data_IF_321579276645
#
_entry.id   IF_321579276645
#
_cell.length_a   1.000
_cell.length_b   1.000
_cell.length_c   1.000
_cell.angle_alpha   90.00
_cell.angle_beta   90.00
_cell.angle_gamma   90.00
#
_symmetry.space_group_name_H-M   'P 1'
#
loop_
_entity.id
_entity.type
_entity.pdbx_description
1 polymer ?
#
# COMPACT_ATOMS: atom_id res chain seq x y z
N UNK A 1 32.23 0.12 -7.53
CA UNK A 1 31.12 -0.53 -7.55
C UNK A 1 31.42 -1.07 -9.46
N UNK A 2 31.32 -2.45 -9.27
CA UNK A 2 31.67 -3.01 -10.63
C UNK A 2 30.45 -2.77 -11.19
N UNK A 3 30.67 -2.82 -12.75
CA UNK A 3 29.56 -2.30 -13.69
C UNK A 3 30.23 -3.47 -14.80
N UNK A 4 28.23 -3.56 -15.69
CA UNK A 4 28.62 -4.23 -16.63
C UNK A 4 29.37 -3.70 -18.05
N UNK A 5 29.81 -4.98 -18.60
CA UNK A 5 31.12 -4.28 -20.04
C UNK A 5 30.28 -3.40 -21.11
N UNK A 6 28.91 -4.24 -21.08
CA UNK A 6 28.23 -3.73 -22.52
C UNK A 6 27.25 -2.58 -22.41
N UNK A 7 26.99 -1.71 -23.85
CA UNK A 7 26.10 -0.95 -23.83
C UNK A 7 25.36 -0.70 -24.23
N UNK A 8 24.52 -1.73 -24.38
CA UNK A 8 23.38 -2.52 -25.33
C UNK A 8 23.15 -3.88 -25.01
N UNK A 9 21.81 -4.05 -24.72
CA UNK A 9 21.58 -5.67 -23.79
C UNK A 9 22.10 -6.74 -24.55
N UNK A 10 21.95 -6.47 -26.20
CA UNK A 10 22.26 -7.57 -26.99
C UNK A 10 23.91 -7.77 -27.43
N UNK A 11 24.68 -7.31 -26.65
CA UNK A 11 26.04 -6.96 -26.43
C UNK A 11 26.14 -8.37 -25.07
N UNK A 12 25.42 -8.40 -24.21
CA UNK A 12 25.58 -9.08 -22.78
C UNK A 12 25.94 -10.39 -22.85
N UNK A 13 27.03 -10.87 -21.86
CA UNK A 13 27.61 -11.64 -21.57
C UNK A 13 26.76 -12.39 -20.27
N UNK A 14 27.21 -13.90 -20.50
CA UNK A 14 26.78 -14.18 -18.78
C UNK A 14 27.20 -14.28 -18.09
N UNK A 15 28.46 -13.24 -17.72
CA UNK A 15 29.20 -12.80 -16.64
C UNK A 15 28.32 -11.66 -16.18
N UNK A 16 28.19 -10.74 -17.26
CA UNK A 16 27.03 -9.24 -16.73
C UNK A 16 26.17 -9.69 -16.22
N UNK A 17 25.34 -10.64 -16.63
CA UNK A 17 24.00 -11.04 -15.70
C UNK A 17 24.54 -11.61 -14.38
N UNK A 18 25.50 -12.59 -13.80
CA UNK A 18 25.60 -12.73 -13.00
C UNK A 18 26.16 -11.46 -12.05
N UNK A 19 26.93 -10.86 -12.46
CA UNK A 19 26.77 -9.25 -11.38
C UNK A 19 25.82 -8.48 -11.78
N UNK A 20 24.78 -8.62 -12.35
CA UNK A 20 23.61 -8.08 -12.11
C UNK A 20 23.03 -8.47 -11.15
N UNK A 21 22.35 -9.99 -11.10
CA UNK A 21 21.66 -10.81 -10.27
C UNK A 21 22.01 -10.29 -9.20
N UNK A 22 22.91 -10.06 -8.43
CA UNK A 22 23.68 -9.54 -7.12
C UNK A 22 23.35 -8.24 -6.67
N UNK A 23 22.88 -7.62 -7.48
CA UNK A 23 22.33 -6.22 -7.36
C UNK A 23 21.06 -5.80 -7.50
N UNK A 24 20.40 -7.07 -7.91
CA UNK A 24 18.64 -6.91 -8.18
C UNK A 24 18.78 -8.35 -6.77
N UNK A 25 19.65 -8.66 -6.43
CA UNK A 25 19.17 -9.84 -5.17
C UNK A 25 19.29 -8.36 -4.12
N UNK A 26 19.95 -7.58 -3.93
CA UNK A 26 20.25 -6.54 -3.28
C UNK A 26 19.29 -5.63 -2.94
N UNK A 27 18.79 -5.14 -4.21
CA UNK A 27 17.68 -4.38 -4.73
C UNK A 27 16.02 -4.44 -4.36
N UNK A 28 16.17 -5.62 -4.46
CA UNK A 28 14.88 -6.53 -4.00
C UNK A 28 14.52 -6.62 -2.43
N UNK A 29 15.69 -7.18 -1.87
CA UNK A 29 15.96 -7.12 -0.70
C UNK A 29 15.70 -5.71 0.20
N UNK A 30 15.84 -4.84 -0.42
CA UNK A 30 15.67 -3.53 0.07
C UNK A 30 14.20 -2.71 0.26
N UNK A 31 13.05 -3.83 -0.40
CA UNK A 31 12.19 -3.08 -0.59
C UNK A 31 11.52 -2.82 0.47
N UNK A 32 11.22 -3.52 1.95
CA UNK A 32 10.54 -2.87 2.99
C UNK A 32 11.24 -1.85 3.12
N UNK A 33 12.70 -1.57 3.74
CA UNK A 33 13.17 -0.22 3.80
C UNK A 33 12.22 1.01 3.16
N UNK A 34 12.40 0.77 2.07
CA UNK A 34 11.56 1.54 0.18
C UNK A 34 10.09 1.58 1.11
N UNK A 35 9.21 0.62 1.86
CA UNK A 35 8.10 0.91 1.76
C UNK A 35 8.30 1.97 3.18
N UNK A 36 9.02 1.58 4.13
CA UNK A 36 8.86 2.02 5.57
C UNK A 36 8.80 3.84 5.12
N UNK A 37 10.28 4.34 4.17
CA UNK A 37 10.67 5.20 3.93
C UNK A 37 9.10 6.32 3.10
N UNK A 38 8.81 5.14 2.10
CA UNK A 38 7.21 5.91 1.77
C UNK A 38 6.40 6.32 2.40
N UNK A 39 5.81 5.45 3.69
CA UNK A 39 5.28 5.98 4.75
C UNK A 39 5.49 6.88 5.70
N UNK A 40 6.89 7.03 6.02
CA UNK A 40 7.11 8.46 6.55
C UNK A 40 7.39 9.64 5.84
N UNK A 41 7.18 9.57 4.20
CA UNK A 41 7.13 11.07 3.49
C UNK A 41 5.98 11.04 3.44
N UNK A 42 4.98 10.52 3.60
CA UNK A 42 2.99 10.71 3.69
C UNK A 42 2.84 11.81 4.82
N UNK A 43 4.18 12.04 6.21
CA UNK A 43 4.31 13.23 6.51
C UNK A 43 4.02 14.35 6.48
N UNK A 44 5.26 14.76 5.37
CA UNK A 44 5.18 15.86 4.58
C UNK A 44 4.58 15.72 2.97
N UNK A 45 3.06 15.29 3.03
CA UNK A 45 2.18 15.24 1.62
C UNK A 45 1.48 15.97 2.34
N UNK A 46 0.50 16.74 1.41
CA UNK A 46 -0.21 17.79 1.38
C UNK A 46 -1.32 18.18 2.37
N UNK A 47 -1.43 19.20 3.07
CA UNK A 47 -1.82 19.57 4.15
C UNK A 47 -3.73 19.65 3.87
N UNK A 48 -4.10 19.84 4.97
CA UNK A 48 -5.93 20.36 5.33
C UNK A 48 -6.59 19.54 6.14
N UNK A 49 -6.25 18.43 6.32
CA UNK A 49 -6.81 17.28 7.49
C UNK A 49 -6.46 17.68 9.06
N UNK A 50 -6.98 17.23 10.30
CA UNK A 50 -6.48 17.51 11.40
C UNK A 50 -5.65 16.85 11.87
N UNK A 51 -4.89 15.48 10.68
CA UNK A 51 -3.67 14.56 11.00
C UNK A 51 -3.12 14.28 9.49
N UNK A 52 -2.05 14.60 9.71
CA UNK A 52 -0.89 13.85 8.57
C UNK A 52 -1.65 12.37 7.84
N UNK A 53 -0.99 12.36 6.56
CA UNK A 53 -1.40 11.06 5.98
C UNK A 53 -0.66 10.28 6.62
N UNK A 54 0.96 10.68 7.05
CA UNK A 54 1.24 9.16 7.51
C UNK A 54 0.55 9.05 8.84
N UNK A 55 -0.12 9.70 9.87
CA UNK A 55 -0.77 9.79 11.02
C UNK A 55 -2.13 8.72 10.42
N UNK A 56 -3.06 9.35 9.20
CA UNK A 56 -3.93 8.63 8.86
C UNK A 56 -3.75 7.26 8.85
N UNK A 57 -2.42 6.64 7.96
CA UNK A 57 -2.02 5.38 7.55
C UNK A 57 -1.46 4.57 8.78
N UNK A 58 -1.07 5.06 9.89
CA UNK A 58 -0.79 4.56 11.29
C UNK A 58 -2.13 4.69 12.18
N UNK A 59 -2.75 5.28 11.92
CA UNK A 59 -4.31 5.16 12.54
C UNK A 59 -5.36 3.35 11.89
N UNK A 60 -5.32 3.78 10.38
CA UNK A 60 -5.47 2.54 9.85
C UNK A 60 -5.34 1.32 10.08
N UNK A 61 -3.73 1.44 10.27
CA UNK A 61 -3.05 0.20 10.69
C UNK A 61 -3.45 -0.23 12.04
N UNK A 62 -3.00 0.61 12.86
CA UNK A 62 -3.44 0.29 14.06
C UNK A 62 -5.19 -0.01 14.61
N UNK A 63 -5.96 0.56 14.16
CA UNK A 63 -7.22 -0.13 13.77
C UNK A 63 -7.28 -1.59 13.70
N UNK A 64 -6.90 -2.25 12.32
CA UNK A 64 -6.67 -3.51 11.55
C UNK A 64 -5.52 -4.30 12.59
N UNK A 65 -5.10 -3.93 13.59
CA UNK A 65 -4.06 -5.08 14.27
C UNK A 65 -5.46 -4.78 15.30
N UNK A 66 -5.44 -3.85 16.18
CA UNK A 66 -6.49 -4.29 17.10
C UNK A 66 -7.55 -5.25 17.24
N UNK A 67 -8.09 -5.03 15.98
CA UNK A 67 -9.31 -5.74 15.43
C UNK A 67 -8.54 -7.30 15.12
N UNK A 68 -7.68 -7.57 15.33
CA UNK A 68 -6.84 -9.08 14.92
C UNK A 68 -7.10 -9.50 13.88
N UNK A 69 -7.16 -8.42 12.85
CA UNK A 69 -6.65 -8.57 11.12
C UNK A 69 -5.02 -9.28 10.86
N UNK A 70 -4.86 -9.97 10.01
CA UNK A 70 -3.77 -10.84 9.45
C UNK A 70 -2.76 -9.65 9.11
N UNK A 71 -1.74 -10.01 9.42
CA UNK A 71 -0.25 -9.19 9.06
C UNK A 71 -0.33 -8.59 7.91
N UNK A 72 -0.79 -9.43 6.62
CA UNK A 72 -1.09 -8.64 5.39
C UNK A 72 -1.81 -7.63 4.94
N UNK A 73 -3.37 -7.96 6.10
CA UNK A 73 -4.13 -6.97 5.92
C UNK A 73 -3.72 -5.48 6.63
N UNK A 74 -2.86 -5.49 7.96
CA UNK A 74 -2.27 -4.67 8.53
C UNK A 74 -1.40 -3.89 7.97
N UNK A 75 -0.72 -4.56 7.38
CA UNK A 75 0.62 -3.89 5.87
C UNK A 75 -0.21 -3.12 5.42
N UNK A 76 -1.06 -4.06 4.55
CA UNK A 76 -1.62 -3.36 3.27
C UNK A 76 -2.34 -1.89 4.06
N UNK A 77 -3.15 -2.06 5.21
CA UNK A 77 -3.88 -1.12 5.98
C UNK A 77 -2.58 0.43 5.84
N UNK A 78 -1.59 -0.15 6.30
CA UNK A 78 -0.65 1.01 6.86
C UNK A 78 -0.51 1.73 5.21
N UNK A 79 -0.03 0.71 3.84
CA UNK A 79 0.79 1.24 3.00
C UNK A 79 -0.49 2.22 1.86
N UNK A 80 -1.75 1.76 2.05
CA UNK A 80 -2.65 1.67 0.96
C UNK A 80 -2.83 3.15 0.33
N UNK A 81 -2.40 4.29 1.12
CA UNK A 81 -2.13 5.49 0.37
C UNK A 81 -1.10 6.33 0.24
N UNK A 82 0.07 5.51 0.53
CA UNK A 82 1.58 5.81 -0.09
C UNK A 82 1.69 6.15 -1.96
N UNK A 83 0.47 5.39 -2.33
CA UNK A 83 0.54 5.62 -4.02
C UNK A 83 -0.03 8.05 -3.72
N UNK A 84 -0.24 8.47 -3.54
CA UNK A 84 -0.35 9.55 -3.17
C UNK A 84 0.74 10.40 -3.62
N UNK A 85 1.65 9.64 -2.94
CA UNK A 85 2.83 10.62 -2.99
C UNK A 85 3.27 10.42 -4.68
N UNK A 86 2.99 9.52 -5.35
CA UNK A 86 3.36 9.49 -7.11
C UNK A 86 2.57 9.46 -8.58
N UNK A 87 1.35 9.02 -7.55
CA UNK A 87 0.32 8.49 -8.57
C UNK A 87 -1.03 9.29 -8.11
N UNK A 88 -1.57 10.02 -7.32
CA UNK A 88 -2.49 10.93 -6.60
C UNK A 88 -3.93 10.54 -7.30
N UNK A 89 -3.97 10.63 -8.41
CA UNK A 89 -5.23 10.28 -9.32
C UNK A 89 -5.52 8.39 -9.06
N UNK A 90 -4.89 7.48 -9.16
CA UNK A 90 -4.56 6.45 -9.12
C UNK A 90 -3.72 4.98 -8.19
N UNK A 91 -3.47 6.12 -7.00
CA UNK A 91 -2.57 5.84 -5.40
C UNK A 91 -3.37 3.86 -5.63
N UNK A 92 -4.39 3.35 -5.31
CA UNK A 92 -4.94 2.63 -4.92
C UNK A 92 -4.75 1.29 -6.43
N UNK A 93 -4.50 1.94 -7.63
CA UNK A 93 -3.73 1.08 -8.41
C UNK A 93 -2.57 0.32 -8.58
N UNK A 94 -1.70 1.57 -8.43
CA UNK A 94 -0.44 1.82 -7.81
C UNK A 94 0.45 1.04 -6.30
N UNK A 95 -1.01 0.97 -5.61
CA UNK A 95 -0.86 0.26 -4.01
C UNK A 95 -0.94 -1.42 -4.48
N UNK A 96 -1.92 -1.57 -5.60
CA UNK A 96 -2.14 -2.83 -5.75
C UNK A 96 -0.75 -3.55 -6.47
N UNK A 97 -0.60 -2.58 -7.38
CA UNK A 97 0.59 -2.99 -8.43
C UNK A 97 1.89 -3.50 -7.27
N UNK A 98 2.08 -2.73 -6.35
CA UNK A 98 3.56 -2.87 -5.29
C UNK A 98 2.95 -4.25 -4.15
N UNK A 99 1.22 -4.22 -3.73
CA UNK A 99 0.96 -5.45 -3.17
C UNK A 99 1.18 -6.77 -3.47
N UNK A 100 0.50 -7.08 -4.79
CA UNK A 100 -0.16 -7.93 -5.68
C UNK A 100 1.14 -9.24 -5.41
N UNK A 101 2.29 -9.29 -5.17
CA UNK A 101 3.65 -10.67 -5.16
C UNK A 101 3.12 -10.64 -3.81
N UNK A 102 2.55 -10.20 -2.48
CA UNK A 102 2.84 -10.28 -1.26
C UNK A 102 1.54 -10.35 -0.53
N UNK A 103 0.55 -9.80 -0.86
CA UNK A 103 -0.72 -9.93 -0.01
C UNK A 103 -2.04 -10.84 -1.31
N UNK A 104 -3.20 -11.36 -0.51
CA UNK A 104 -4.21 -11.89 -0.65
C UNK A 104 -4.46 -11.20 -1.94
N UNK A 105 -4.86 -11.52 -3.08
CA UNK A 105 -6.37 -11.09 -4.25
C UNK A 105 -7.41 -10.07 -3.55
N UNK A 106 -8.09 -10.89 -2.75
CA UNK A 106 -8.62 -9.75 -1.75
C UNK A 106 -8.42 -8.65 -1.60
N UNK A 107 -6.97 -8.63 -0.46
CA UNK A 107 -6.77 -7.54 -0.18
C UNK A 107 -6.37 -6.29 -1.41
N UNK A 108 -5.70 -7.11 -2.34
CA UNK A 108 -5.41 -6.42 -3.32
C UNK A 108 -6.38 -5.63 -4.04
N UNK A 109 -7.45 -6.22 -4.26
CA UNK A 109 -8.65 -6.27 -4.91
C UNK A 109 -9.62 -4.50 -3.53
N UNK A 110 -9.42 -4.38 -2.45
CA UNK A 110 -9.65 -4.09 -1.52
C UNK A 110 -8.85 -1.87 -1.56
N UNK A 111 -7.40 -2.83 -1.26
CA UNK A 111 -6.61 -1.64 -1.81
C UNK A 111 -6.81 -0.76 -3.31
N UNK A 112 -6.88 -1.61 -4.31
CA UNK A 112 -7.11 -0.73 -5.59
C UNK A 112 -8.53 0.00 -5.80
N UNK A 113 -10.01 -0.71 -4.89
CA UNK A 113 -11.30 0.25 -4.81
C UNK A 113 -11.18 1.08 -3.49
N UNK A 114 -10.10 1.46 -2.77
CA UNK A 114 -10.98 1.95 -1.19
C UNK A 114 -11.15 2.88 -1.54
N UNK A 115 -10.53 3.83 -2.87
CA UNK A 115 -10.72 5.45 -3.24
C UNK A 115 -12.42 5.58 -3.58
N UNK A 116 -12.95 4.64 -4.63
CA UNK A 116 -14.34 5.10 -4.87
C UNK A 116 -15.41 4.43 -3.72
N UNK A 117 -15.06 3.33 -2.76
CA UNK A 117 -15.71 3.07 -1.67
C UNK A 117 -15.78 4.23 -0.78
N UNK A 118 -14.82 4.68 -0.40
CA UNK A 118 -14.28 6.18 0.23
C UNK A 118 -15.25 6.79 -0.01
N UNK A 119 -15.52 7.55 -1.13
CA UNK A 119 -16.51 8.29 -1.92
C UNK A 119 -17.78 8.56 -1.07
N UNK A 120 -18.61 7.12 -0.60
CA UNK A 120 -19.91 6.74 0.14
C UNK A 120 -19.91 7.90 1.53
N UNK A 121 -19.19 8.22 1.27
CA UNK A 121 -18.79 9.04 3.02
C UNK A 121 -18.86 10.41 2.07
N UNK A 122 -18.26 11.17 1.46
CA UNK A 122 -17.96 12.50 1.10
C UNK A 122 -18.59 12.85 0.18
N UNK A 123 -18.63 12.33 -1.21
CA UNK A 123 -18.98 12.25 -2.34
C UNK A 123 -19.88 13.53 -2.76
N UNK A 124 -21.38 13.27 -2.49
CA UNK A 124 -21.94 14.10 -2.50
C UNK A 124 -21.64 15.49 -1.71
N UNK A 125 -20.84 15.44 -1.20
CA UNK A 125 -20.66 17.12 -1.00
C UNK A 125 -19.35 17.65 -1.53
N UNK A 126 -18.56 16.55 -2.70
CA UNK A 126 -18.21 17.34 -3.82
C UNK A 126 -18.46 17.33 -5.25
N UNK A 127 -19.39 17.21 -5.19
CA UNK A 127 -20.39 17.06 -6.49
C UNK A 127 -20.13 15.97 -7.62
N UNK A 128 -19.67 14.83 -6.37
CA UNK A 128 -19.56 12.77 -7.02
C UNK A 128 -20.86 12.44 -6.20
N UNK A 129 -20.87 11.01 -6.93
CA UNK A 129 -21.64 9.82 -7.01
C UNK A 129 -21.32 8.98 -5.54
N UNK A 130 -22.17 9.11 -4.36
CA UNK A 130 -21.68 8.71 -3.13
C UNK A 130 -21.77 7.44 -3.32
N UNK A 131 -22.39 6.87 -4.00
CA UNK A 131 -22.93 5.70 -4.64
C UNK A 131 -22.42 4.67 -6.21
N UNK A 132 -21.66 5.55 -6.44
CA UNK A 132 -20.16 4.99 -7.47
C UNK A 132 -20.05 3.57 -7.11
N UNK A 133 -19.85 2.83 -5.64
CA UNK A 133 -19.29 1.82 -5.17
C UNK A 133 -20.43 0.50 -5.61
N UNK A 134 -21.73 0.86 -5.87
CA UNK A 134 -22.78 0.37 -6.01
C UNK A 134 -22.61 -0.42 -7.92
N UNK A 135 -21.76 -0.15 -8.39
CA UNK A 135 -21.39 -0.68 -9.59
C UNK A 135 -20.54 -1.99 -9.42
N UNK A 136 -20.11 -2.54 -8.02
CA UNK A 136 -19.11 -3.29 -7.63
C UNK A 136 -19.98 -4.11 -6.65
N UNK A 137 -21.20 -4.14 -6.53
CA UNK A 137 -22.14 -4.72 -5.71
C UNK A 137 -22.25 -6.47 -5.76
N UNK A 138 -21.92 -7.22 -7.05
CA UNK A 138 -21.58 -8.36 -7.23
C UNK A 138 -20.46 -8.83 -7.23
N UNK A 139 -19.60 -7.87 -6.85
CA UNK A 139 -18.15 -8.68 -6.93
C UNK A 139 -18.16 -9.10 -5.23
N UNK A 140 -17.32 -10.72 -5.31
CA UNK A 140 -17.55 -11.85 -3.80
C UNK A 140 -17.21 -10.47 -2.90
N UNK A 141 -15.59 -9.32 -3.38
CA UNK A 141 -15.31 -8.42 -1.72
C UNK A 141 -15.92 -7.26 -1.95
N UNK A 142 -16.73 -7.02 -2.47
CA UNK A 142 -17.65 -5.92 -2.28
C UNK A 142 -17.90 -5.05 -0.59
N UNK A 143 -17.94 -6.38 0.05
CA UNK A 143 -18.12 -6.26 1.80
C UNK A 143 -17.11 -6.14 2.18
N UNK A 144 -15.85 -6.90 1.96
CA UNK A 144 -14.65 -6.53 2.23
C UNK A 144 -14.18 -4.92 2.44
N UNK A 145 -14.34 -4.40 0.91
CA UNK A 145 -14.04 -3.45 0.62
C UNK A 145 -14.44 -1.95 1.35
N UNK A 146 -15.67 -2.43 1.44
CA UNK A 146 -16.99 -1.10 2.18
C UNK A 146 -16.36 -1.51 4.03
N UNK A 147 -16.39 -2.82 4.26
CA UNK A 147 -15.71 -2.48 5.71
C UNK A 147 -14.00 -2.15 5.79
N UNK A 148 -13.51 -1.78 5.31
CA UNK A 148 -12.11 -1.53 5.05
C UNK A 148 -12.38 0.08 4.66
N UNK A 149 -13.32 0.61 4.29
CA UNK A 149 -13.35 2.06 4.11
C UNK A 149 -14.06 2.22 5.47
N UNK A 150 -14.98 1.78 6.05
CA UNK A 150 -16.10 2.20 7.23
C UNK A 150 -14.68 1.91 8.24
N UNK A 151 -13.86 0.94 8.37
CA UNK A 151 -13.73 0.74 9.85
C UNK A 151 -12.29 1.24 9.90
N UNK A 152 -11.55 1.19 9.13
CA UNK A 152 -9.94 1.38 8.54
C UNK A 152 -9.24 2.75 7.83
N UNK A 153 -10.74 3.27 7.23
CA UNK A 153 -9.77 4.46 6.58
C UNK A 153 -10.99 6.32 6.65
N UNK A 154 -12.19 5.84 6.51
CA UNK A 154 -12.87 6.79 7.04
C UNK A 154 -12.58 7.54 8.23
N UNK A 155 -12.90 6.76 9.28
CA UNK A 155 -12.85 7.06 10.79
C UNK A 155 -11.22 7.42 10.81
N UNK A 156 -10.14 7.69 10.19
CA UNK A 156 -8.60 7.23 10.71
C UNK A 156 -8.63 8.79 10.48
N UNK A 157 -8.98 9.77 10.66
CA UNK A 157 -8.57 11.67 10.37
C UNK A 157 -8.60 12.14 12.21
N UNK A 158 -8.72 11.58 12.84
CA UNK A 158 -9.10 11.87 14.60
C UNK A 158 -7.58 11.72 15.02
N UNK A 159 -7.08 13.32 15.67
CA UNK A 159 -6.47 13.75 15.94
C UNK A 159 -5.95 13.46 17.85
N UNK A 160 -6.92 12.76 18.11
CA UNK A 160 -7.09 12.15 19.47
C UNK A 160 -6.65 10.92 19.93
N UNK A 161 -6.91 9.75 18.41
CA UNK A 161 -6.73 8.70 18.63
C UNK A 161 -5.38 8.28 18.70
N UNK A 162 -4.55 7.26 19.45
CA UNK A 162 -3.58 6.85 20.00
C UNK A 162 -3.01 5.63 18.97
N UNK A 163 -2.28 6.44 17.66
CA UNK A 163 -1.80 5.33 16.91
C UNK A 163 -0.59 4.53 17.33
N UNK A 164 -0.27 3.17 17.13
CA UNK A 164 0.66 2.48 17.13
C UNK A 164 2.43 3.54 16.73
N UNK A 165 3.42 3.79 17.14
CA UNK A 165 4.58 4.13 16.53
C UNK A 165 4.42 3.11 14.88
N UNK A 166 5.35 3.86 13.69
CA UNK A 166 5.50 2.99 12.81
C UNK A 166 6.38 1.87 12.88
N UNK A 167 7.33 2.21 13.76
CA UNK A 167 8.45 1.21 14.56
C UNK A 167 7.93 -0.26 14.90
N UNK A 168 6.46 -0.06 15.47
CA UNK A 168 5.66 -1.45 15.83
C UNK A 168 5.40 -2.39 14.24
N UNK A 169 5.50 -1.26 13.29
CA UNK A 169 4.78 -1.80 12.51
C UNK A 169 5.72 -2.56 11.63
N UNK A 170 6.93 -1.86 11.76
CA UNK A 170 8.46 -2.44 11.07
C UNK A 170 8.44 -4.25 11.00
N UNK A 171 8.68 -4.77 12.02
CA UNK A 171 8.93 -5.88 11.88
C UNK A 171 7.39 -6.99 11.15
N UNK A 172 6.41 -6.61 11.05
CA UNK A 172 5.54 -6.73 10.27
C UNK A 172 5.51 -6.49 8.57
N UNK A 173 6.10 -5.25 8.46
CA UNK A 173 6.39 -4.52 7.16
C UNK A 173 7.53 -5.74 6.41
N UNK A 174 8.65 -6.17 7.38
CA UNK A 174 9.52 -6.75 6.82
C UNK A 174 9.24 -8.25 6.55
N UNK A 175 7.87 -8.77 7.15
CA UNK A 175 7.82 -10.48 7.21
C UNK A 175 7.00 -10.44 5.65
N UNK A 176 6.03 -9.46 5.05
CA UNK A 176 5.07 -9.28 4.45
C UNK A 176 6.47 -8.71 3.15
N UNK A 177 6.63 -8.21 3.18
CA UNK A 177 7.58 -7.95 2.00
C UNK A 177 8.83 -8.65 1.46
N UNK A 178 9.16 -9.97 2.46
CA UNK A 178 10.59 -10.22 2.27
C UNK A 178 10.48 -11.31 1.34
N UNK A 179 9.55 -12.12 0.90
CA UNK A 179 9.34 -12.91 -0.50
C UNK A 179 8.15 -12.09 -0.77
N UNK A 180 7.87 -12.78 -2.18
CA UNK A 180 7.22 -13.01 -2.86
C UNK A 180 6.11 -14.22 -2.70
N UNK A 181 4.90 -14.12 -2.05
CA UNK A 181 4.05 -15.25 -2.08
C UNK A 181 3.13 -15.65 -3.10
N UNK A 182 2.72 -14.66 -4.10
CA UNK A 182 1.27 -14.91 -5.07
C UNK A 182 1.73 -14.83 -6.60
N UNK A 183 3.41 -14.68 -6.73
CA UNK A 183 3.45 -14.29 -7.89
C UNK A 183 3.46 -15.79 -9.22
N UNK A 184 3.08 -15.93 -9.60
CA UNK A 184 2.51 -17.00 -10.71
C UNK A 184 4.31 -16.93 -11.08
N UNK A 185 5.12 -18.12 -11.11
CA UNK A 185 6.26 -18.21 -11.94
C UNK A 185 5.80 -18.76 -13.30
#
# INVERSE_FOLDING_TARGET
>A
MDTVSFRRMDEATAADYELLDRYEVEMLGALPDRMLAAVEALGDSYGGYQVTRKEHSLQSATRAFRDGRSEEYVVAALVHDVGDILAPHTHGEMMNAVLKPFVSEEICWVVSHHGVFQEYYYGHLTGGDRNARERYRSHPWFDSCAEFCERYDQNCFDPDYESLPLEFFEPMVRRVFAEPRYLER
#
